data_IF_519936241997
#
_entry.id   IF_519936241997
#
_cell.length_a   1.000
_cell.length_b   1.000
_cell.length_c   1.000
_cell.angle_alpha   90.00
_cell.angle_beta   90.00
_cell.angle_gamma   90.00
#
_symmetry.space_group_name_H-M   'P 1'
#
loop_
_entity.id
_entity.type
_entity.pdbx_description
1 polymer ?
#
# COMPACT_ATOMS: atom_id res chain seq x y z
N UNK A 1 7.66 4.47 15.14
CA UNK A 1 6.88 3.36 14.55
C UNK A 1 7.08 3.03 13.02
N UNK A 2 6.68 2.09 12.80
CA UNK A 2 6.67 1.21 11.69
C UNK A 2 5.55 1.33 10.76
N UNK A 3 5.23 1.53 9.63
CA UNK A 3 4.27 2.05 8.96
C UNK A 3 3.98 1.06 7.47
N UNK A 4 3.15 -0.06 7.25
CA UNK A 4 2.51 -0.31 6.01
C UNK A 4 2.06 0.74 5.24
N UNK A 5 2.55 0.11 3.91
CA UNK A 5 1.81 1.18 2.62
C UNK A 5 1.09 0.50 1.61
N UNK A 6 -0.07 0.63 1.31
CA UNK A 6 -0.66 -0.19 0.28
C UNK A 6 -1.24 1.16 -0.41
N UNK A 7 -0.55 0.56 -1.63
CA UNK A 7 -0.85 1.47 -2.92
C UNK A 7 -0.05 1.21 -4.01
N UNK A 8 -0.38 1.37 -5.76
CA UNK A 8 0.72 1.74 -6.58
C UNK A 8 2.15 2.17 -6.16
N UNK A 9 3.21 1.86 -7.16
CA UNK A 9 4.46 2.07 -6.40
C UNK A 9 5.44 2.28 -7.66
N UNK A 10 6.82 2.88 -7.82
CA UNK A 10 7.38 2.90 -8.97
C UNK A 10 7.92 1.32 -8.66
N UNK A 11 8.44 0.66 -9.83
CA UNK A 11 8.81 1.55 -11.34
C UNK A 11 7.03 1.78 -12.25
N UNK A 12 5.71 1.55 -11.54
CA UNK A 12 4.59 1.81 -11.97
C UNK A 12 4.62 3.43 -12.31
N UNK A 13 4.59 3.49 -13.31
CA UNK A 13 4.61 5.28 -13.46
C UNK A 13 2.45 5.36 -13.59
N UNK A 14 2.89 6.26 -11.76
CA UNK A 14 1.75 6.43 -11.71
C UNK A 14 1.54 7.93 -10.80
N UNK A 15 0.81 8.70 -10.50
CA UNK A 15 0.49 9.77 -9.55
C UNK A 15 0.68 9.32 -8.30
N UNK A 16 -0.80 8.25 -8.09
CA UNK A 16 0.04 7.77 -6.69
C UNK A 16 1.00 6.90 -6.50
N UNK A 17 1.20 6.23 -7.36
CA UNK A 17 3.22 5.33 -6.96
C UNK A 17 3.91 6.77 -6.52
N UNK A 18 3.96 7.89 -7.47
CA UNK A 18 4.73 9.04 -7.01
C UNK A 18 4.80 9.74 -5.46
N UNK A 19 3.53 9.49 -5.23
CA UNK A 19 2.85 10.50 -4.12
C UNK A 19 3.26 9.30 -3.28
N UNK A 20 2.75 8.26 -3.15
CA UNK A 20 3.50 7.16 -2.11
C UNK A 20 4.50 6.95 -1.79
N UNK A 21 5.65 7.41 -2.79
CA UNK A 21 7.56 7.43 -2.61
C UNK A 21 7.55 8.17 -1.71
N UNK A 22 6.85 9.77 -1.86
CA UNK A 22 7.35 10.80 -1.81
C UNK A 22 6.98 10.76 0.11
N UNK A 23 5.66 10.22 -0.15
CA UNK A 23 5.43 10.15 1.60
C UNK A 23 6.01 9.27 2.14
N UNK A 24 6.15 7.92 2.01
CA UNK A 24 7.11 7.12 2.66
C UNK A 24 8.41 7.55 3.16
N UNK A 25 9.13 8.31 2.05
CA UNK A 25 10.55 8.66 2.46
C UNK A 25 10.12 10.34 3.15
N UNK A 26 9.07 10.67 3.49
CA UNK A 26 9.18 11.99 4.14
C UNK A 26 8.62 11.28 5.49
N UNK A 27 8.16 10.61 6.05
CA UNK A 27 7.85 9.72 7.12
C UNK A 27 9.26 8.59 7.23
N UNK A 28 9.83 8.22 6.56
CA UNK A 28 11.32 7.35 7.39
C UNK A 28 12.36 8.05 7.39
N UNK A 29 12.22 9.19 6.68
CA UNK A 29 13.65 9.52 6.31
C UNK A 29 13.96 10.54 7.78
N UNK A 30 15.36 9.87 8.08
CA UNK A 30 15.42 10.86 9.93
C UNK A 30 16.07 12.03 9.48
N UNK A 31 15.78 12.88 8.44
CA UNK A 31 16.65 14.16 8.35
C UNK A 31 16.00 15.37 9.50
N UNK A 32 14.98 15.19 10.38
CA UNK A 32 14.30 16.05 11.11
C UNK A 32 14.54 15.91 13.06
N UNK A 33 15.73 15.79 13.14
CA UNK A 33 15.76 16.12 14.72
C UNK A 33 15.10 15.25 15.48
N UNK A 34 16.85 14.50 15.97
CA UNK A 34 16.40 13.85 17.37
C UNK A 34 15.72 12.71 17.62
N UNK A 35 14.80 13.11 17.19
CA UNK A 35 13.79 11.81 17.44
C UNK A 35 13.84 10.40 17.04
N UNK A 36 13.33 9.14 17.47
CA UNK A 36 13.51 8.18 16.90
C UNK A 36 12.86 8.18 15.44
N UNK A 37 13.21 7.90 14.21
CA UNK A 37 13.05 7.52 12.64
C UNK A 37 12.31 6.71 12.99
N UNK A 38 11.05 7.01 12.14
CA UNK A 38 9.86 5.69 11.77
C UNK A 38 10.62 5.03 11.04
N UNK A 39 9.94 3.86 10.68
CA UNK A 39 10.24 2.76 9.50
C UNK A 39 9.60 2.35 8.44
N UNK A 40 9.29 1.93 7.42
CA UNK A 40 8.23 1.33 6.35
C UNK A 40 8.37 0.47 5.54
N UNK A 41 6.84 -0.15 5.37
CA UNK A 41 7.31 -1.19 4.29
C UNK A 41 6.09 -1.10 3.12
N UNK A 42 6.58 -1.49 1.96
CA UNK A 42 5.17 -1.34 0.85
C UNK A 42 4.93 -2.56 0.43
N UNK A 43 3.60 -2.46 0.26
CA UNK A 43 2.72 -3.14 -0.43
C UNK A 43 2.16 -2.64 -1.55
N UNK A 44 2.68 -3.36 -2.99
CA UNK A 44 2.82 -2.78 -4.01
C UNK A 44 1.71 -3.44 -5.28
N UNK A 45 0.48 -2.20 -5.48
CA UNK A 45 -0.03 -3.05 -6.56
C UNK A 45 0.36 -3.26 -7.95
N UNK A 46 0.60 -4.77 -8.27
CA UNK A 46 1.20 -5.26 -9.77
C UNK A 46 -0.14 -5.40 -10.39
N UNK A 47 0.05 -4.28 -11.55
CA UNK A 47 -1.31 -4.79 -13.00
C UNK A 47 -0.46 -5.34 -13.70
N UNK A 48 0.85 -5.61 -14.06
CA UNK A 48 0.83 -6.58 -15.42
C UNK A 48 1.38 -7.71 -14.39
N UNK A 49 0.64 -9.22 -15.91
CA UNK A 49 1.62 -10.59 -15.48
C UNK A 49 2.94 -10.36 -15.24
N UNK A 50 3.59 -10.26 -15.50
CA UNK A 50 5.38 -9.89 -14.94
C UNK A 50 5.11 -8.91 -13.39
N UNK A 51 6.39 -9.30 -12.64
CA UNK A 51 6.79 -8.27 -11.70
C UNK A 51 7.86 -7.25 -11.77
N UNK A 52 7.06 -5.96 -11.55
CA UNK A 52 8.26 -5.11 -11.63
C UNK A 52 9.16 -5.22 -10.99
N UNK A 53 10.66 -4.78 -11.04
CA UNK A 53 11.48 -4.66 -9.98
C UNK A 53 11.55 -4.06 -9.12
N UNK A 54 10.94 -3.62 -8.46
CA UNK A 54 10.09 -3.17 -7.22
C UNK A 54 12.24 -2.77 -6.46
N UNK A 55 12.06 -1.77 -5.54
CA UNK A 55 13.00 -1.46 -4.78
C UNK A 55 12.77 -1.83 -3.48
N UNK A 56 13.81 -1.66 -2.67
CA UNK A 56 13.86 -2.95 -1.23
C UNK A 56 12.91 -2.87 -0.54
N UNK A 57 12.30 -1.31 -0.14
CA UNK A 57 11.21 -0.84 0.56
C UNK A 57 10.14 -1.75 0.36
N UNK A 58 9.74 -2.08 -0.68
CA UNK A 58 8.39 -3.28 -1.32
C UNK A 58 8.58 -4.31 -0.82
N UNK A 59 7.99 -4.89 0.36
CA UNK A 59 8.43 -5.89 0.87
C UNK A 59 7.01 -7.29 0.28
N UNK A 60 6.25 -6.48 -0.33
CA UNK A 60 5.02 -7.71 -0.92
C UNK A 60 4.80 -6.91 -1.97
N UNK A 61 4.17 -7.59 -3.33
CA UNK A 61 3.09 -7.36 -4.51
C UNK A 61 2.27 -8.42 -4.64
N UNK A 62 1.11 -7.45 -4.33
CA UNK A 62 -0.06 -7.86 -5.23
C UNK A 62 -0.78 -7.79 -6.56
N UNK A 63 -0.86 -9.01 -6.95
CA UNK A 63 -1.03 -8.94 -8.47
C UNK A 63 -2.85 -8.61 -8.70
N UNK A 64 -3.05 -7.72 -9.07
CA UNK A 64 -4.34 -6.53 -9.18
C UNK A 64 -4.97 -7.85 -9.39
N UNK A 65 -5.11 -8.46 -10.49
CA UNK A 65 -6.76 -9.52 -10.36
C UNK A 65 -6.55 -11.29 -9.58
N UNK A 66 -5.49 -10.77 -8.74
CA UNK A 66 -5.43 -12.28 -8.13
C UNK A 66 -5.81 -12.04 -6.91
N UNK A 67 -6.88 -12.26 -6.19
CA UNK A 67 -7.86 -12.13 -5.16
C UNK A 67 -7.14 -12.87 -4.18
N UNK A 68 -6.59 -14.02 -4.23
CA UNK A 68 -5.68 -14.79 -3.24
C UNK A 68 -4.54 -13.98 -3.07
N UNK A 69 -3.73 -13.28 -3.07
CA UNK A 69 -3.14 -12.43 -2.92
C UNK A 69 -3.08 -11.37 -1.77
N UNK A 70 -4.45 -10.92 -1.73
CA UNK A 70 -5.21 -9.72 -0.90
C UNK A 70 -5.19 -10.14 0.60
N UNK A 71 -5.80 -11.86 0.32
CA UNK A 71 -5.49 -12.53 1.56
C UNK A 71 -4.14 -12.58 2.32
N UNK A 72 -3.35 -13.02 1.07
CA UNK A 72 -1.91 -13.20 1.41
C UNK A 72 -1.12 -12.09 1.63
N UNK A 73 -1.28 -10.34 1.43
CA UNK A 73 -0.84 -9.09 1.92
C UNK A 73 -1.95 -8.87 3.03
N UNK A 74 -2.53 -9.36 3.49
CA UNK A 74 -3.32 -9.42 5.18
C UNK A 74 -2.31 -10.05 6.32
N UNK A 75 -2.38 -11.41 5.97
CA UNK A 75 -1.34 -11.98 7.05
C UNK A 75 -0.02 -11.03 6.78
N UNK A 76 0.68 -11.12 5.67
CA UNK A 76 1.81 -10.40 5.77
C UNK A 76 1.84 -9.21 6.66
N UNK A 77 1.02 -8.14 6.55
CA UNK A 77 0.83 -7.22 7.05
C UNK A 77 0.41 -7.38 8.44
N UNK A 78 0.05 -8.37 8.92
CA UNK A 78 -0.42 -8.59 10.75
C UNK A 78 0.77 -9.19 11.11
N UNK A 79 1.85 -9.96 10.49
CA UNK A 79 3.07 -10.30 10.95
C UNK A 79 4.19 -9.67 10.86
N UNK A 80 3.91 -8.47 9.83
CA UNK A 80 5.12 -7.24 9.93
C UNK A 80 5.25 -6.60 10.74
N UNK A 81 4.44 -6.83 12.33
CA UNK A 81 5.49 -6.14 13.55
C UNK A 81 4.94 -4.42 12.76
N UNK A 82 3.94 -4.17 11.57
CA UNK A 82 3.89 -2.60 11.77
C UNK A 82 3.03 -2.04 12.48
N UNK A 83 2.77 -0.94 12.79
CA UNK A 83 1.78 -0.44 14.20
C UNK A 83 0.83 -0.24 13.22
N UNK A 84 0.82 0.33 12.06
CA UNK A 84 -0.54 1.23 11.19
C UNK A 84 -0.11 1.28 9.84
N UNK A 85 -1.54 0.69 9.06
CA UNK A 85 -1.46 0.60 7.64
C UNK A 85 -2.23 1.49 7.20
N UNK A 86 -1.47 1.92 6.02
CA UNK A 86 -1.80 3.65 5.09
C UNK A 86 -2.21 2.92 3.56
N UNK A 87 -3.81 2.75 3.22
CA UNK A 87 -4.06 2.70 1.80
C UNK A 87 -4.01 3.78 0.98
N UNK A 88 -3.80 4.31 -0.06
CA UNK A 88 -3.83 5.02 -1.12
C UNK A 88 -5.14 4.57 -2.06
N UNK A 89 -6.22 4.97 -1.95
CA UNK A 89 -7.37 4.53 -2.10
C UNK A 89 -7.47 5.44 -4.07
N UNK A 90 -7.41 5.02 -5.14
CA UNK A 90 -8.27 5.29 -6.53
C UNK A 90 -9.06 4.52 -7.06
N UNK A 91 -9.66 5.01 -8.12
CA UNK A 91 -10.42 3.90 -8.93
C UNK A 91 -8.98 3.64 -9.73
N UNK A 92 -8.83 2.07 -10.53
CA UNK A 92 -8.38 1.37 -11.08
C UNK A 92 -7.11 0.64 -10.72
N UNK A 93 -7.00 1.05 -9.46
CA UNK A 93 -5.52 0.58 -8.79
C UNK A 93 -5.66 -0.86 -8.18
N UNK A 94 -6.99 -1.07 -7.56
CA UNK A 94 -7.44 -2.41 -6.99
C UNK A 94 -8.31 -3.16 -7.85
N UNK A 95 -8.39 -4.39 -8.40
CA UNK A 95 -8.92 -5.73 -9.23
C UNK A 95 -10.16 -5.99 -8.80
N UNK A 96 -10.53 -6.58 -9.50
CA UNK A 96 -12.24 -7.14 -9.22
C UNK A 96 -13.28 -5.90 -9.78
N UNK A 97 -14.58 -6.31 -9.85
CA UNK A 97 -15.50 -5.23 -9.97
C UNK A 97 -15.36 -3.78 -8.69
N UNK A 98 -14.91 -2.92 -9.49
CA UNK A 98 -15.02 -1.56 -8.91
C UNK A 98 -13.69 -1.96 -7.51
N UNK A 99 -13.14 -2.57 -7.56
CA UNK A 99 -12.07 -2.33 -6.60
C UNK A 99 -12.02 -3.17 -5.73
N UNK A 100 -13.22 -3.87 -5.41
CA UNK A 100 -14.29 -5.03 -4.65
C UNK A 100 -13.23 -5.96 -3.94
N UNK A 101 -12.04 -6.59 -4.72
CA UNK A 101 -11.04 -7.55 -4.17
C UNK A 101 -10.30 -6.87 -3.11
N UNK A 102 -9.91 -5.30 -2.79
CA UNK A 102 -9.39 -4.66 -1.59
C UNK A 102 -10.10 -5.15 -0.10
N UNK A 103 -11.31 -5.83 -0.52
CA UNK A 103 -12.52 -5.49 0.71
C UNK A 103 -11.40 -6.80 1.59
N UNK A 104 -11.83 -8.04 1.14
CA UNK A 104 -10.69 -9.15 1.74
C UNK A 104 -10.17 -8.91 2.52
N UNK A 105 -8.68 -7.78 1.82
CA UNK A 105 -7.94 -7.77 2.79
C UNK A 105 -8.05 -6.20 4.11
N UNK A 106 -8.63 -5.49 3.46
CA UNK A 106 -9.33 -4.29 5.07
C UNK A 106 -9.63 -5.37 6.01
N UNK A 107 -10.85 -5.93 5.72
CA UNK A 107 -11.71 -6.86 6.59
C UNK A 107 -10.48 -8.08 7.92
N UNK A 108 -9.50 -7.97 7.02
CA UNK A 108 -8.48 -9.23 7.87
C UNK A 108 -7.15 -8.59 8.27
N UNK A 109 -7.32 -6.99 8.13
CA UNK A 109 -6.10 -5.90 8.68
C UNK A 109 -6.58 -6.53 10.24
N UNK A 110 -5.89 -6.79 11.42
CA UNK A 110 -5.54 -6.17 12.89
C UNK A 110 -4.76 -5.46 13.02
N UNK A 111 -3.93 -4.45 12.35
CA UNK A 111 -3.85 -3.50 13.04
C UNK A 111 -4.71 -1.96 12.18
N UNK A 112 -4.49 -0.96 12.62
CA UNK A 112 -5.15 0.26 12.36
C UNK A 112 -4.92 0.87 10.75
N UNK A 113 -5.75 1.20 10.29
CA UNK A 113 -6.28 1.54 8.94
C UNK A 113 -6.54 3.06 8.94
N UNK A 114 -5.33 3.46 7.73
CA UNK A 114 -5.44 5.16 7.22
C UNK A 114 -5.73 4.86 6.15
N UNK A 115 -7.07 5.78 5.70
CA UNK A 115 -7.35 5.40 3.94
C UNK A 115 -7.36 7.27 3.82
N UNK A 116 -6.59 7.38 2.27
CA UNK A 116 -6.54 8.38 1.90
C UNK A 116 -7.43 8.12 0.51
N UNK A 117 -8.30 8.76 0.19
CA UNK A 117 -9.25 8.59 -0.81
C UNK A 117 -8.72 9.80 -1.82
N UNK A 118 -8.06 9.52 -2.90
CA UNK A 118 -7.06 10.68 -4.14
C UNK A 118 -9.08 10.55 -4.79
N UNK A 119 -9.72 10.20 -5.05
CA UNK A 119 -10.79 10.38 -5.73
C UNK A 119 -11.70 10.11 -5.05
N UNK A 120 -13.10 11.19 -4.99
CA UNK A 120 -14.28 10.36 -3.89
C UNK A 120 -15.77 10.69 -5.20
N UNK A 121 -16.36 9.88 -5.91
CA UNK A 121 -17.74 10.32 -6.89
C UNK A 121 -18.79 11.13 -5.78
N UNK A 122 -18.93 11.78 -6.93
CA UNK A 122 -20.08 12.95 -6.43
C UNK A 122 -21.35 12.20 -5.84
N UNK A 123 -21.78 10.63 -6.18
CA UNK A 123 -22.81 9.94 -6.04
C UNK A 123 -22.17 8.59 -6.05
N UNK A 124 -21.48 7.86 -4.64
CA UNK A 124 -21.15 6.53 -4.17
C UNK A 124 -21.94 5.59 -4.67
#
# INVERSE_FOLDING_TARGET
MKIAFIASYPPRECGIGTFTRNLYHSLTDSKGGGGQSNTGLVIAMNDTEEHYDYPEEVKFSIAQEQQGDYIEAAKFINISGADVCVLQHEYGIYGGQNGVYILPLLHRLEIPLIVTLHTVLKTP
#
